data_IF_348023549300
#
_entry.id   IF_348023549300
#
_cell.length_a   1.000
_cell.length_b   1.000
_cell.length_c   1.000
_cell.angle_alpha   90.00
_cell.angle_beta   90.00
_cell.angle_gamma   90.00
#
_symmetry.space_group_name_H-M   'P 1'
#
loop_
_entity.id
_entity.type
_entity.pdbx_description
1 polymer ?
#
# COMPACT_ATOMS: atom_id res chain seq x y z
N UNK A 1 -1.83 11.88 -13.18
CA UNK A 1 -0.44 11.41 -12.94
C UNK A 1 -0.31 10.25 -12.30
N UNK A 2 0.59 9.26 -13.67
CA UNK A 2 0.39 7.75 -13.37
C UNK A 2 1.17 7.67 -12.19
N UNK A 3 0.52 6.28 -11.95
CA UNK A 3 0.86 5.44 -10.26
C UNK A 3 2.62 4.87 -10.99
N UNK A 4 3.16 5.08 -10.26
CA UNK A 4 4.73 4.11 -10.45
C UNK A 4 4.69 3.46 -9.58
N UNK A 5 5.49 2.17 -10.26
CA UNK A 5 5.63 1.01 -9.63
C UNK A 5 6.62 1.31 -8.39
N UNK A 6 7.25 1.78 -7.85
CA UNK A 6 8.23 2.40 -6.89
C UNK A 6 7.20 3.00 -5.55
N UNK A 7 6.21 3.59 -6.03
CA UNK A 7 4.87 3.83 -4.79
C UNK A 7 4.42 2.53 -4.52
N UNK A 8 3.89 1.19 -5.12
CA UNK A 8 3.78 0.38 -5.06
C UNK A 8 5.04 -0.37 -4.12
N UNK A 9 5.67 -0.61 -4.17
CA UNK A 9 6.86 -0.93 -3.83
C UNK A 9 7.04 -0.38 -2.33
N UNK A 10 6.88 0.99 -2.33
CA UNK A 10 6.91 1.81 -1.05
C UNK A 10 6.26 1.52 -0.07
N UNK A 11 4.84 1.21 -0.61
CA UNK A 11 3.85 0.77 0.26
C UNK A 11 3.62 -0.83 0.51
N UNK A 12 4.05 -1.60 -0.51
CA UNK A 12 4.94 -2.61 0.09
C UNK A 12 5.55 -2.85 1.18
N UNK A 13 6.66 -2.32 1.07
CA UNK A 13 8.07 -2.44 2.24
C UNK A 13 7.33 -2.06 3.53
N UNK A 14 6.75 -0.90 3.29
CA UNK A 14 5.93 -0.20 5.00
C UNK A 14 5.08 -1.13 5.67
N UNK A 15 4.39 -2.28 4.49
CA UNK A 15 3.30 -3.54 5.18
C UNK A 15 4.39 -3.80 5.78
N UNK A 16 5.48 -5.00 4.79
CA UNK A 16 6.39 -6.10 5.51
C UNK A 16 7.30 -5.42 6.43
N UNK A 17 7.82 -4.12 6.50
CA UNK A 17 8.25 -4.15 8.16
C UNK A 17 7.64 -3.55 9.24
N UNK A 18 5.90 -3.40 8.75
CA UNK A 18 4.90 -3.06 10.09
C UNK A 18 4.86 -4.61 10.30
N UNK A 19 4.57 -5.61 9.35
CA UNK A 19 4.89 -7.07 9.75
C UNK A 19 5.48 -7.66 10.54
N UNK A 20 6.69 -7.87 10.58
CA UNK A 20 8.04 -7.97 10.99
C UNK A 20 8.66 -7.36 11.71
N UNK A 21 8.19 -6.72 12.26
CA UNK A 21 9.07 -5.40 13.12
C UNK A 21 9.76 -4.98 12.80
N UNK A 22 10.51 -4.69 11.75
CA UNK A 22 11.57 -4.26 11.26
C UNK A 22 11.62 -2.46 11.41
N UNK A 23 12.65 -1.79 10.93
CA UNK A 23 12.68 -0.57 10.86
C UNK A 23 11.67 -0.24 9.27
N UNK A 24 11.11 0.88 9.61
CA UNK A 24 10.50 1.99 8.63
C UNK A 24 11.59 2.35 6.94
N UNK A 25 10.98 1.57 5.91
CA UNK A 25 11.35 2.42 4.88
C UNK A 25 11.91 3.10 4.64
N UNK A 26 13.27 3.49 4.13
CA UNK A 26 14.10 4.92 3.77
C UNK A 26 12.77 5.54 2.94
N UNK A 27 13.31 7.52 2.71
CA UNK A 27 12.41 8.20 2.46
C UNK A 27 12.41 7.29 0.59
N UNK A 28 11.70 7.47 0.06
CA UNK A 28 11.39 6.98 -1.40
C UNK A 28 12.14 7.95 -2.58
N UNK A 29 12.06 7.42 -3.07
CA UNK A 29 12.89 8.52 -4.47
C UNK A 29 11.72 9.41 -5.35
N UNK A 30 10.38 9.07 -5.29
CA UNK A 30 9.41 9.69 -5.87
C UNK A 30 9.20 10.80 -5.26
N UNK A 31 8.51 11.52 -5.80
CA UNK A 31 8.33 13.25 -5.64
C UNK A 31 7.10 13.05 -4.13
N UNK A 32 7.10 13.81 -3.57
CA UNK A 32 6.56 14.05 -2.17
C UNK A 32 5.27 15.34 -2.38
N UNK A 33 4.88 15.83 -3.43
CA UNK A 33 4.42 16.77 -3.46
C UNK A 33 3.05 15.91 -2.82
N UNK A 34 1.68 17.16 -2.33
CA UNK A 34 0.52 16.76 -1.86
C UNK A 34 -0.46 16.15 -3.21
N UNK A 35 -1.20 15.26 -2.84
CA UNK A 35 -2.43 14.45 -4.01
C UNK A 35 -3.48 13.98 -2.65
N UNK A 36 -4.35 14.24 -3.32
CA UNK A 36 -5.24 12.74 -2.78
C UNK A 36 -4.97 11.43 -3.03
N UNK A 37 -5.11 10.86 -2.30
CA UNK A 37 -4.14 9.44 -2.64
C UNK A 37 -5.41 8.35 -1.84
N UNK A 38 -5.65 7.25 -2.58
CA UNK A 38 -6.00 5.91 -2.63
C UNK A 38 -5.36 4.35 -2.36
N UNK A 39 -5.37 4.19 -1.41
CA UNK A 39 -4.24 2.67 -1.26
C UNK A 39 -5.62 1.65 -1.60
N UNK A 40 -5.13 1.04 -2.80
CA UNK A 40 -6.29 -0.22 -2.80
C UNK A 40 -5.22 -1.59 -2.52
N UNK A 41 -6.10 -2.46 -1.83
CA UNK A 41 -5.71 -3.93 -1.60
C UNK A 41 -5.95 -4.78 -2.62
N UNK A 42 -5.58 -6.11 -3.73
CA UNK A 42 -5.76 -6.91 -4.37
C UNK A 42 -4.82 -7.62 -4.10
N UNK A 43 -5.47 -9.20 -3.92
CA UNK A 43 -5.12 -10.28 -3.58
C UNK A 43 -5.33 -11.94 -4.78
N UNK A 44 -4.58 -12.57 -5.10
CA UNK A 44 -4.51 -13.46 -6.07
C UNK A 44 -4.15 -13.37 -7.48
N UNK A 45 -4.48 -14.55 -8.58
CA UNK A 45 -4.26 -14.49 -9.43
C UNK A 45 -5.59 -13.08 -10.45
N UNK A 46 -6.78 -13.81 -9.68
CA UNK A 46 -7.62 -12.62 -9.82
C UNK A 46 -8.03 -11.26 -9.85
N UNK A 47 -6.97 -10.76 -8.92
CA UNK A 47 -6.90 -9.57 -8.67
C UNK A 47 -7.98 -8.98 -7.91
N UNK A 48 -8.48 -9.72 -7.13
CA UNK A 48 -9.88 -9.53 -6.58
C UNK A 48 -9.89 -8.28 -4.89
N UNK A 49 -10.61 -7.32 -5.19
CA UNK A 49 -10.20 -5.89 -4.66
C UNK A 49 -10.67 -6.55 -3.03
N UNK A 50 -9.71 -6.38 -2.23
CA UNK A 50 -9.68 -6.60 -0.75
C UNK A 50 -9.62 -5.22 0.40
N UNK A 51 -9.55 -4.57 0.02
CA UNK A 51 -9.96 -2.81 0.91
C UNK A 51 -9.41 -1.66 0.07
N UNK A 52 -10.01 -0.70 -0.01
CA UNK A 52 -9.70 0.20 -0.70
C UNK A 52 -9.84 1.46 0.36
N UNK A 53 -8.96 2.46 0.82
CA UNK A 53 -8.73 3.06 1.72
C UNK A 53 -8.24 4.51 0.99
N UNK A 54 -8.53 5.70 1.46
CA UNK A 54 -7.95 6.78 0.94
C UNK A 54 -8.53 8.52 1.04
N UNK A 55 -7.79 9.09 0.94
CA UNK A 55 -8.88 10.35 1.06
C UNK A 55 -8.47 11.53 -0.09
N UNK A 56 -9.56 12.46 -0.30
CA UNK A 56 -9.95 13.47 -1.52
C UNK A 56 -9.04 14.56 -0.71
N UNK A 57 -8.31 14.88 0.43
CA UNK A 57 -7.88 16.43 1.02
C UNK A 57 -6.22 15.57 0.29
N UNK A 58 -5.76 16.61 -0.40
CA UNK A 58 -4.14 17.00 -0.61
C UNK A 58 -3.13 16.42 0.34
N UNK A 59 -2.35 15.70 0.52
CA UNK A 59 -1.41 15.31 1.23
C UNK A 59 -0.36 14.70 0.53
N UNK A 60 0.81 14.78 1.28
CA UNK A 60 2.50 14.75 0.60
C UNK A 60 2.36 13.22 0.78
N UNK A 61 2.80 12.58 -0.66
CA UNK A 61 2.72 11.61 -1.09
C UNK A 61 3.77 10.70 -0.07
N UNK A 62 4.61 11.04 0.55
CA UNK A 62 5.57 10.11 0.83
C UNK A 62 4.93 9.93 2.56
N UNK A 63 4.21 10.87 3.15
CA UNK A 63 3.66 10.48 4.58
C UNK A 63 1.93 9.94 4.59
N UNK A 64 1.57 9.96 2.87
CA UNK A 64 0.15 9.95 3.01
C UNK A 64 0.48 8.20 2.57
N UNK A 65 1.24 7.98 1.75
CA UNK A 65 1.04 6.36 1.54
C UNK A 65 1.40 5.60 2.69
N UNK A 66 2.27 6.13 3.56
CA UNK A 66 2.75 5.26 4.48
C UNK A 66 1.75 5.33 5.52
N UNK A 67 0.72 5.97 6.28
CA UNK A 67 -0.29 6.10 6.92
C UNK A 67 -1.29 5.17 6.40
N UNK A 68 -1.75 5.83 5.04
CA UNK A 68 -3.21 4.96 4.68
C UNK A 68 -3.07 3.45 4.88
N UNK A 69 -1.15 2.98 3.75
CA UNK A 69 -0.99 1.51 4.14
C UNK A 69 -1.38 1.36 5.34
N UNK A 70 -0.38 1.69 6.68
CA UNK A 70 -0.81 1.37 7.94
C UNK A 70 -2.24 1.50 8.33
N UNK A 71 -3.22 2.34 7.95
CA UNK A 71 -4.38 2.58 8.58
C UNK A 71 -5.40 1.37 8.32
N UNK A 72 -5.08 1.30 6.24
CA UNK A 72 -5.61 -0.34 6.11
C UNK A 72 -5.41 -1.15 6.17
N UNK A 73 -4.32 -1.47 7.09
CA UNK A 73 -4.04 -2.94 8.30
C UNK A 73 -4.99 -2.90 9.08
N UNK A 74 -5.05 -1.83 9.71
CA UNK A 74 -6.25 -2.11 11.24
C UNK A 74 -7.44 -2.15 10.52
N UNK A 75 -8.14 -1.65 9.72
CA UNK A 75 -9.41 -1.93 9.53
C UNK A 75 -9.52 -3.27 8.64
N UNK A 76 -8.29 -3.92 8.20
CA UNK A 76 -8.64 -5.20 7.82
C UNK A 76 -8.08 -5.97 8.42
N UNK A 77 -8.08 -6.29 9.96
CA UNK A 77 -6.99 -6.89 10.85
C UNK A 77 -8.27 -8.34 10.80
N UNK A 78 -9.53 -9.10 10.05
CA UNK A 78 -9.73 -10.11 9.93
C UNK A 78 -9.64 -10.53 8.40
N UNK A 79 -9.21 -9.56 7.87
CA UNK A 79 -8.43 -10.31 6.15
C UNK A 79 -7.07 -9.95 6.56
N UNK A 80 -6.35 -9.63 6.96
CA UNK A 80 -4.88 -9.64 7.46
C UNK A 80 -4.22 -10.90 7.74
N UNK A 81 -5.46 -11.74 8.93
CA UNK A 81 -4.93 -12.81 9.30
C UNK A 81 -4.51 -13.80 7.52
N UNK A 82 -5.42 -13.69 6.83
CA UNK A 82 -4.95 -14.51 5.71
C UNK A 82 -4.45 -14.26 4.59
N UNK A 83 -3.56 -12.63 4.66
CA UNK A 83 -2.49 -11.89 3.85
C UNK A 83 -1.26 -12.44 4.70
N UNK A 84 -0.64 -12.63 5.72
CA UNK A 84 0.21 -12.95 6.57
C UNK A 84 0.03 -13.90 5.86
N UNK A 85 -0.42 -15.11 6.04
CA UNK A 85 -0.39 -16.76 5.59
C UNK A 85 -0.27 -16.72 4.47
N UNK A 86 -1.10 -16.18 3.52
CA UNK A 86 -0.20 -15.84 1.99
C UNK A 86 1.06 -15.49 1.68
N UNK A 87 1.34 -14.24 2.21
CA UNK A 87 2.90 -13.77 1.46
C UNK A 87 4.45 -14.97 2.25
N UNK A 88 3.88 -16.05 2.77
CA UNK A 88 5.11 -16.95 2.94
C UNK A 88 4.97 -17.83 1.90
N UNK A 89 3.83 -17.67 0.89
CA UNK A 89 4.01 -18.62 -0.54
C UNK A 89 4.13 -17.81 -1.91
N UNK A 90 4.20 -16.30 -1.59
CA UNK A 90 4.08 -16.02 -2.99
C UNK A 90 5.54 -15.15 -3.27
N UNK A 91 6.46 -16.04 -4.28
CA UNK A 91 7.61 -16.18 -4.84
C UNK A 91 7.18 -14.79 -5.65
N UNK A 92 7.37 -13.66 -5.43
CA UNK A 92 7.29 -12.33 -5.73
C UNK A 92 6.27 -12.10 -7.31
N UNK A 93 5.46 -12.87 -7.33
CA UNK A 93 4.81 -12.79 -9.06
C UNK A 93 3.38 -12.44 -8.94
N UNK A 94 2.72 -11.84 -8.04
CA UNK A 94 1.57 -11.27 -7.63
C UNK A 94 1.08 -11.16 -5.81
N UNK A 95 0.85 -9.96 -5.01
CA UNK A 95 0.11 -9.58 -4.54
C UNK A 95 0.42 -7.80 -5.10
N UNK A 96 -0.92 -7.91 -5.64
CA UNK A 96 -1.20 -7.08 -6.15
C UNK A 96 -1.97 -5.39 -5.44
N UNK A 97 -0.71 -4.66 -5.15
CA UNK A 97 -0.82 -3.79 -4.12
C UNK A 97 -1.18 -2.57 -5.60
N UNK A 98 -2.14 -1.95 -5.73
CA UNK A 98 -2.46 -1.44 -6.95
C UNK A 98 -2.95 -0.01 -5.69
N UNK A 99 -1.82 1.03 -6.50
CA UNK A 99 -1.97 2.46 -5.74
C UNK A 99 -3.10 3.13 -6.96
N UNK A 100 -3.96 4.04 -6.20
CA UNK A 100 -4.29 5.21 -7.25
C UNK A 100 -4.42 6.45 -7.22
N UNK A 101 -3.95 7.31 -7.71
CA UNK A 101 -4.03 9.05 -7.20
C UNK A 101 -4.81 9.81 -8.50
N UNK A 102 -5.37 10.63 -7.95
CA UNK A 102 -6.74 11.27 -8.54
C UNK A 102 -5.75 12.70 -8.63
N UNK A 103 -5.91 13.22 -9.95
CA UNK A 103 -4.85 14.65 -9.73
C UNK A 103 -6.18 15.71 -10.71
N UNK A 104 -7.05 16.30 -9.91
CA UNK A 104 -7.67 17.25 -10.10
C UNK A 104 -7.13 18.14 -11.17
#
# INVERSE_FOLDING_TARGET
>A
MVVSAEMCCFCFDVLYCHLYGYQPPRSPRFTNDPYPLFVTWKIGRDKRLRGCIGTFSAMNLHSGLREYTLTSLLQAEVHFMLLSAQLEEINCSSPGVLINFWKT
#
